data_IF_355712391230
#
_entry.id   IF_355712391230
#
_cell.length_a   1.000
_cell.length_b   1.000
_cell.length_c   1.000
_cell.angle_alpha   90.00
_cell.angle_beta   90.00
_cell.angle_gamma   90.00
#
_symmetry.space_group_name_H-M   'P 1'
#
loop_
_entity.id
_entity.type
_entity.pdbx_description
1 polymer ?
#
# COMPACT_ATOMS: atom_id res chain seq x y z
N UNK A 1 -20.92 2.17 -3.40
CA UNK A 1 -20.43 3.45 -2.87
C UNK A 1 -19.12 3.34 -3.57
N UNK A 2 -18.91 4.68 -4.23
CA UNK A 2 -17.62 4.75 -5.07
C UNK A 2 -16.79 5.68 -3.30
N UNK A 3 -15.81 5.45 -3.31
CA UNK A 3 -14.71 6.46 -2.76
C UNK A 3 -14.93 7.64 -2.59
N UNK A 4 -13.98 8.82 -2.20
CA UNK A 4 -14.34 10.03 -2.63
C UNK A 4 -12.92 9.89 -2.85
N UNK A 5 -12.45 11.42 -4.52
CA UNK A 5 -11.52 11.58 -4.78
C UNK A 5 -10.35 11.70 -3.44
N UNK A 6 -10.97 12.57 -2.60
CA UNK A 6 -9.85 13.09 -1.86
C UNK A 6 -8.69 11.90 -1.17
N UNK A 7 -9.79 10.91 -0.57
CA UNK A 7 -8.94 9.40 0.06
C UNK A 7 -8.07 8.36 -1.23
N UNK A 8 -9.13 8.27 -2.18
CA UNK A 8 -7.83 8.04 -3.44
C UNK A 8 -6.88 8.70 -3.69
N UNK A 9 -6.78 10.13 -3.91
CA UNK A 9 -5.68 10.83 -3.98
C UNK A 9 -4.57 10.86 -3.11
N UNK A 10 -5.24 10.71 -1.69
CA UNK A 10 -4.24 10.78 -0.34
C UNK A 10 -3.38 9.45 -0.19
N UNK A 11 -4.23 8.62 -0.67
CA UNK A 11 -3.60 7.11 -0.99
C UNK A 11 -2.03 6.63 -2.10
N UNK A 12 -2.42 7.95 -3.29
CA UNK A 12 -1.91 7.47 -4.78
C UNK A 12 -0.15 8.63 -3.90
N UNK A 13 -0.66 9.72 -3.16
CA UNK A 13 0.26 10.33 -2.31
C UNK A 13 1.12 9.71 -1.55
N UNK A 14 1.15 9.09 -0.92
CA UNK A 14 1.38 7.78 0.20
C UNK A 14 2.12 6.90 -0.69
N UNK A 15 1.38 6.27 -1.79
CA UNK A 15 2.68 5.23 -2.71
C UNK A 15 3.42 6.11 -2.93
N UNK A 16 3.88 7.39 -3.83
CA UNK A 16 4.63 8.03 -4.25
C UNK A 16 6.04 8.67 -3.17
N UNK A 17 5.57 8.83 -1.39
CA UNK A 17 6.42 9.04 -0.94
C UNK A 17 6.87 7.61 -0.40
N UNK A 18 6.20 6.60 0.00
CA UNK A 18 6.89 5.15 0.04
C UNK A 18 7.84 4.47 -0.48
N UNK A 19 7.69 5.15 -2.43
CA UNK A 19 8.58 4.72 -3.09
C UNK A 19 9.60 5.56 -3.14
N UNK A 20 9.67 6.66 -2.88
CA UNK A 20 10.49 7.96 -2.48
C UNK A 20 11.91 7.96 -1.90
N UNK A 21 11.09 7.29 -0.55
CA UNK A 21 12.26 7.39 0.45
C UNK A 21 11.82 5.63 0.65
N UNK A 22 11.99 4.14 0.40
CA UNK A 22 12.05 3.12 0.40
C UNK A 22 13.77 2.89 0.85
N UNK A 23 14.29 3.40 -0.13
CA UNK A 23 16.05 2.93 0.09
C UNK A 23 16.25 3.59 1.55
N UNK A 24 15.93 4.75 1.62
CA UNK A 24 16.42 5.32 3.01
C UNK A 24 15.89 4.88 3.97
N UNK A 25 14.40 4.41 4.12
CA UNK A 25 14.07 3.72 4.77
C UNK A 25 14.28 2.50 5.37
N UNK A 26 15.08 1.80 4.45
CA UNK A 26 15.92 0.33 4.64
C UNK A 26 17.07 0.50 4.76
N UNK A 27 17.85 1.20 4.41
CA UNK A 27 19.26 1.81 5.18
C UNK A 27 18.96 2.33 6.48
N UNK A 28 18.49 2.70 6.80
CA UNK A 28 18.30 3.03 8.84
C UNK A 28 17.68 1.89 9.35
N UNK A 29 16.36 1.21 8.88
CA UNK A 29 16.23 0.08 9.48
C UNK A 29 17.49 -1.28 9.80
N UNK A 30 18.46 -1.24 8.79
CA UNK A 30 19.35 -2.36 8.78
C UNK A 30 20.44 -1.73 9.97
N UNK A 31 20.30 -0.38 10.00
CA UNK A 31 21.16 -0.01 11.01
C UNK A 31 20.37 -0.29 12.17
N UNK A 32 19.72 0.18 12.74
CA UNK A 32 19.15 0.18 13.79
C UNK A 32 18.90 -1.62 14.32
N UNK A 33 18.64 -2.25 13.33
CA UNK A 33 18.45 -3.74 13.27
C UNK A 33 19.81 -4.73 13.75
N UNK A 34 21.05 -4.01 13.40
CA UNK A 34 22.25 -4.37 13.87
C UNK A 34 22.76 -4.70 14.68
N UNK A 35 22.50 -5.52 15.77
CA UNK A 35 23.63 -5.58 16.53
C UNK A 35 24.72 -5.51 17.14
N UNK A 36 25.38 -5.76 15.75
CA UNK A 36 26.87 -5.60 15.68
C UNK A 36 27.32 -4.68 16.10
N UNK A 37 26.51 -3.05 15.50
CA UNK A 37 26.97 -1.98 15.71
C UNK A 37 26.69 -1.12 17.35
N UNK A 38 27.25 0.11 17.29
CA UNK A 38 27.24 0.60 19.07
C UNK A 38 25.71 1.72 18.75
N UNK A 39 25.20 1.29 20.33
CA UNK A 39 23.74 1.70 20.59
C UNK A 39 23.39 2.73 20.05
N UNK A 40 24.54 3.88 20.26
CA UNK A 40 24.62 5.48 19.89
C UNK A 40 24.41 4.82 18.16
N UNK A 41 24.94 4.47 17.50
CA UNK A 41 24.89 4.63 16.22
C UNK A 41 23.34 4.33 15.56
N UNK A 42 22.89 3.40 16.10
CA UNK A 42 21.35 2.20 16.30
C UNK A 42 20.50 3.56 16.64
N UNK A 43 20.64 4.55 18.01
CA UNK A 43 19.80 5.45 18.34
C UNK A 43 19.73 6.65 16.89
N UNK A 44 21.06 7.14 16.63
CA UNK A 44 20.81 7.67 15.67
C UNK A 44 20.17 7.42 14.40
N UNK A 45 19.77 6.32 13.88
CA UNK A 45 19.31 5.79 12.73
C UNK A 45 17.87 5.26 13.06
N UNK A 46 17.75 5.34 14.41
CA UNK A 46 15.99 5.69 14.96
C UNK A 46 15.47 6.99 14.93
N UNK A 47 16.08 8.23 15.43
CA UNK A 47 15.71 9.69 15.27
C UNK A 47 15.63 9.91 13.85
N UNK A 48 16.56 9.56 12.67
CA UNK A 48 16.43 9.93 11.75
C UNK A 48 15.47 9.04 10.65
N UNK A 49 14.81 7.84 11.13
CA UNK A 49 13.29 7.29 10.82
C UNK A 49 12.15 8.31 11.08
N UNK A 50 12.27 8.63 12.50
CA UNK A 50 11.21 9.33 13.06
C UNK A 50 11.36 10.67 12.32
N UNK A 51 12.19 11.00 11.82
CA UNK A 51 12.17 12.62 10.93
C UNK A 51 11.75 12.09 9.69
N UNK A 52 11.52 10.91 9.29
CA UNK A 52 11.09 10.57 7.78
C UNK A 52 9.54 11.45 7.93
N UNK A 53 8.86 11.67 6.75
CA UNK A 53 7.73 11.58 6.63
C UNK A 53 6.86 10.35 7.32
N UNK A 54 5.59 10.64 7.90
CA UNK A 54 4.66 9.66 8.33
C UNK A 54 3.88 8.92 6.74
N UNK A 55 4.09 9.29 6.05
CA UNK A 55 3.10 9.06 5.01
C UNK A 55 4.53 8.31 4.33
N UNK A 56 5.42 8.25 4.34
CA UNK A 56 6.75 7.57 3.79
C UNK A 56 6.84 5.84 4.41
N UNK A 57 5.81 5.41 5.14
CA UNK A 57 6.15 4.35 5.65
C UNK A 57 4.49 3.56 4.81
N UNK A 58 5.44 2.27 4.67
CA UNK A 58 4.43 1.44 3.53
C UNK A 58 3.26 0.90 4.45
N UNK A 59 3.39 0.72 5.52
CA UNK A 59 1.79 0.06 6.38
C UNK A 59 1.04 0.96 6.10
N UNK A 60 1.36 2.67 5.74
CA UNK A 60 0.17 3.34 5.57
C UNK A 60 -0.52 3.29 3.98
N UNK A 61 0.13 2.54 3.61
CA UNK A 61 -0.82 1.96 2.14
C UNK A 61 -2.10 1.49 2.31
N UNK A 62 -3.16 1.66 1.74
CA UNK A 62 -4.53 1.19 1.69
C UNK A 62 -4.35 0.39 0.21
N UNK A 63 -4.79 -1.01 0.36
CA UNK A 63 -5.43 -1.58 -1.08
C UNK A 63 -6.74 -0.62 -1.52
N UNK A 64 -6.74 -0.55 -3.05
CA UNK A 64 -8.48 0.00 -3.16
C UNK A 64 -8.78 -0.33 -4.77
N UNK A 65 -9.40 -0.71 -4.81
CA UNK A 65 -10.27 -1.15 -5.74
C UNK A 65 -9.68 0.06 -6.94
N UNK A 66 -9.52 -0.71 -8.24
CA UNK A 66 -9.13 0.24 -9.16
C UNK A 66 -10.18 1.19 -9.88
N UNK A 67 -11.10 0.46 -9.98
CA UNK A 67 -12.58 1.13 -10.07
C UNK A 67 -13.24 1.93 -9.59
N UNK A 68 -13.81 1.85 -8.32
CA UNK A 68 -14.55 2.46 -7.53
C UNK A 68 -13.37 3.07 -5.97
N UNK A 69 -12.47 2.78 -5.76
CA UNK A 69 -11.80 3.46 -5.05
C UNK A 69 -12.06 2.44 -3.69
N UNK A 70 -12.48 1.37 -3.60
CA UNK A 70 -13.29 0.99 -2.36
C UNK A 70 -12.55 0.38 -1.72
N UNK A 71 -12.07 0.52 -0.20
CA UNK A 71 -10.24 0.05 0.15
C UNK A 71 -11.23 -1.43 1.14
N UNK A 72 -12.39 -1.85 1.39
CA UNK A 72 -12.78 -3.00 1.64
C UNK A 72 -12.88 -4.11 0.53
N UNK A 73 -12.95 -5.09 0.74
CA UNK A 73 -13.95 -6.45 0.23
C UNK A 73 -12.69 -6.52 -1.31
N UNK A 74 -11.25 -6.41 -0.98
CA UNK A 74 -10.30 -6.05 -2.51
C UNK A 74 -9.50 -7.19 -2.22
N UNK A 75 -9.74 -7.89 -3.55
CA UNK A 75 -9.13 -8.79 -4.60
C UNK A 75 -7.55 -8.64 -4.70
N UNK A 76 -6.64 -8.90 -4.37
CA UNK A 76 -5.12 -8.50 -4.25
C UNK A 76 -4.74 -8.95 -5.49
N UNK A 77 -5.16 -10.37 -6.39
CA UNK A 77 -4.79 -10.69 -7.54
C UNK A 77 -5.36 -9.65 -9.00
N UNK A 78 -6.67 -8.99 -8.55
CA UNK A 78 -7.18 -8.57 -9.53
C UNK A 78 -7.53 -6.93 -9.06
N UNK A 79 -6.53 -6.29 -8.39
CA UNK A 79 -6.54 -5.16 -7.92
C UNK A 79 -8.17 -4.25 -8.04
N UNK A 80 -9.33 -4.89 -7.23
CA UNK A 80 -10.66 -4.62 -8.14
C UNK A 80 -11.53 -5.09 -6.14
N UNK A 81 -12.30 -4.60 -6.08
CA UNK A 81 -13.47 -5.05 -4.79
C UNK A 81 -14.37 -6.03 -5.45
N UNK A 82 -15.03 -7.02 -4.83
CA UNK A 82 -15.84 -8.31 -4.84
C UNK A 82 -16.70 -7.75 -6.01
N UNK A 83 -17.46 -6.34 -5.60
CA UNK A 83 -18.19 -5.57 -6.50
C UNK A 83 -17.85 -5.39 -7.67
N UNK A 84 -16.98 -4.63 -7.74
CA UNK A 84 -16.45 -4.56 -9.22
C UNK A 84 -15.97 -6.04 -10.16
N UNK A 85 -15.64 -6.83 -9.35
CA UNK A 85 -15.25 -8.14 -9.79
C UNK A 85 -17.04 -8.85 -10.48
N UNK A 86 -17.35 -8.68 -9.83
CA UNK A 86 -18.72 -9.18 -9.70
C UNK A 86 -19.62 -8.81 -11.41
N UNK A 87 -19.63 -7.38 -11.42
CA UNK A 87 -20.15 -6.44 -12.53
C UNK A 87 -18.96 -6.77 -13.90
N UNK A 88 -17.81 -6.94 -13.83
CA UNK A 88 -16.72 -6.68 -14.40
C UNK A 88 -17.09 -8.42 -14.80
N UNK A 89 -16.91 -9.20 -14.36
CA UNK A 89 -17.29 -10.74 -14.85
C UNK A 89 -18.50 -10.85 -15.26
N UNK A 90 -19.50 -10.12 -15.03
CA UNK A 90 -20.88 -10.63 -15.89
C UNK A 90 -20.86 -10.20 -16.94
N UNK A 91 -19.68 -9.10 -16.93
CA UNK A 91 -19.80 -8.18 -18.43
C UNK A 91 -18.83 -9.29 -19.35
N UNK A 92 -18.26 -9.89 -19.19
CA UNK A 92 -17.38 -10.93 -19.91
C UNK A 92 -16.04 -10.02 -19.89
N UNK A 93 -15.54 -9.09 -19.05
CA UNK A 93 -14.87 -7.99 -19.10
C UNK A 93 -13.17 -8.62 -18.39
N UNK A 94 -13.49 -9.88 -17.66
CA UNK A 94 -12.32 -10.16 -17.04
C UNK A 94 -11.87 -11.54 -17.89
N UNK A 95 -10.68 -11.83 -18.59
CA UNK A 95 -9.65 -12.46 -18.85
C UNK A 95 -9.42 -13.59 -17.77
N UNK A 96 -9.88 -15.39 -18.39
CA UNK A 96 -10.20 -16.36 -17.81
C UNK A 96 -11.24 -16.21 -16.65
N UNK A 97 -11.91 -15.81 -15.62
CA UNK A 97 -12.59 -15.71 -15.17
C UNK A 97 -13.90 -16.97 -15.31
N UNK A 98 -14.04 -17.57 -14.64
CA UNK A 98 -15.10 -18.57 -14.71
C UNK A 98 -16.50 -18.12 -13.39
N UNK A 99 -17.57 -18.00 -14.16
CA UNK A 99 -18.62 -17.78 -13.11
C UNK A 99 -19.21 -19.01 -12.40
N UNK A 100 -18.91 -19.01 -11.27
CA UNK A 100 -19.45 -20.21 -10.62
C UNK A 100 -21.08 -19.86 -9.53
N UNK A 101 -22.40 -20.62 -9.75
CA UNK A 101 -23.25 -20.75 -9.33
C UNK A 101 -23.46 -22.09 -8.75
N UNK A 102 -24.09 -22.18 -7.42
CA UNK A 102 -24.42 -23.37 -6.43
C UNK A 102 -25.67 -23.33 -6.48
#
# INVERSE_FOLDING_TARGET
AMAKKSAVNRNEMVKQLVKQYASKRDALKAIDNDESLPLEERFEARLKLAELPRNSSKTRIRNRCEVTGRPRAYYRKLKMSRISLRELGSHGQIPGLVKSSW
#
